data_IF_520887707799
#
_entry.id   IF_520887707799
#
_cell.length_a   1.000
_cell.length_b   1.000
_cell.length_c   1.000
_cell.angle_alpha   90.00
_cell.angle_beta   90.00
_cell.angle_gamma   90.00
#
_symmetry.space_group_name_H-M   'P 1'
#
loop_
_entity.id
_entity.type
_entity.pdbx_description
1 polymer ?
#
# COMPACT_ATOMS: atom_id res chain seq x y z
N UNK A 1 14.42 5.18 -24.20
CA UNK A 1 14.35 4.41 -23.47
C UNK A 1 15.08 5.19 -22.22
N UNK A 2 14.48 5.15 -20.80
CA UNK A 2 15.32 5.27 -19.56
C UNK A 2 16.29 4.55 -19.35
N UNK A 3 17.57 5.04 -18.92
CA UNK A 3 18.85 5.23 -18.58
C UNK A 3 18.66 4.20 -17.51
N UNK A 4 19.90 3.56 -16.89
CA UNK A 4 20.02 2.47 -15.60
C UNK A 4 19.54 3.12 -14.48
N UNK A 5 20.04 4.22 -14.44
CA UNK A 5 20.36 5.24 -12.96
C UNK A 5 18.46 5.53 -12.88
N UNK A 6 18.14 6.33 -14.39
CA UNK A 6 16.41 6.50 -13.89
C UNK A 6 15.65 5.59 -13.71
N UNK A 7 16.06 4.33 -14.43
CA UNK A 7 14.93 2.98 -14.07
C UNK A 7 15.06 2.66 -12.26
N UNK A 8 17.01 2.96 -11.59
CA UNK A 8 16.70 2.30 -10.51
C UNK A 8 15.87 3.31 -9.45
N UNK A 9 15.85 4.87 -9.74
CA UNK A 9 15.29 5.98 -9.08
C UNK A 9 13.13 5.48 -9.13
N UNK A 10 12.99 5.43 -10.68
CA UNK A 10 11.72 4.72 -10.04
C UNK A 10 11.40 3.57 -9.44
N UNK A 11 11.97 2.74 -9.87
CA UNK A 11 11.87 1.53 -9.34
C UNK A 11 12.03 0.44 -8.26
N UNK A 12 13.28 0.48 -7.43
CA UNK A 12 13.49 1.08 -6.27
C UNK A 12 12.97 1.55 -5.29
N UNK A 13 11.84 0.69 -4.53
CA UNK A 13 11.21 1.69 -3.63
C UNK A 13 11.03 1.15 -1.87
N UNK A 14 12.96 0.46 -1.92
CA UNK A 14 13.53 0.12 -0.53
C UNK A 14 13.59 1.59 0.40
N UNK A 15 14.18 1.60 1.68
CA UNK A 15 14.50 2.22 2.67
C UNK A 15 15.79 3.22 1.58
N UNK A 16 15.27 4.54 1.90
CA UNK A 16 16.87 5.30 1.51
C UNK A 16 16.62 5.27 -0.27
N UNK A 17 15.66 5.33 -0.87
CA UNK A 17 16.07 5.23 -1.93
C UNK A 17 14.90 6.11 -2.40
N UNK A 18 15.12 7.10 -3.34
CA UNK A 18 13.84 8.43 -3.88
C UNK A 18 12.72 7.94 -4.38
N UNK A 19 12.29 6.82 -4.93
CA UNK A 19 10.84 6.44 -5.09
C UNK A 19 10.46 5.83 -3.72
N UNK A 20 11.15 5.06 -2.93
CA UNK A 20 10.85 4.70 -1.65
C UNK A 20 10.43 6.09 -0.72
N UNK A 21 11.19 6.94 -0.61
CA UNK A 21 11.09 7.43 0.32
C UNK A 21 9.96 8.58 -0.17
N UNK A 22 9.90 8.86 -1.66
CA UNK A 22 8.32 9.24 -1.99
C UNK A 22 6.80 8.52 -1.58
N UNK A 23 7.07 7.29 -1.54
CA UNK A 23 5.86 6.17 -1.46
C UNK A 23 5.44 6.42 -0.04
N UNK A 24 6.80 6.50 0.23
CA UNK A 24 6.36 6.89 2.37
C UNK A 24 5.47 7.43 3.25
N UNK A 25 5.39 8.93 2.24
CA UNK A 25 5.19 9.86 2.66
C UNK A 25 3.60 9.98 2.19
N UNK A 26 3.31 9.04 1.97
CA UNK A 26 1.61 8.40 1.14
C UNK A 26 1.27 7.21 2.70
N UNK A 27 -0.42 7.23 2.62
CA UNK A 27 -0.94 6.14 2.93
C UNK A 27 -0.75 4.86 2.42
N UNK A 28 -0.43 3.70 2.66
CA UNK A 28 0.23 2.41 1.60
C UNK A 28 -1.13 1.36 2.30
N UNK A 29 -2.07 1.04 1.38
CA UNK A 29 -2.51 -0.52 2.05
C UNK A 29 -1.52 -1.52 2.46
N UNK A 30 -1.26 -2.27 3.19
CA UNK A 30 -0.50 -3.12 4.19
C UNK A 30 -0.78 -4.07 3.92
N UNK A 31 -2.39 -4.60 4.08
CA UNK A 31 -3.05 -6.44 4.17
C UNK A 31 -4.54 -5.89 4.28
N UNK A 32 -4.83 -6.90 4.37
CA UNK A 32 -6.88 -6.96 4.40
C UNK A 32 -7.18 -6.93 5.73
N UNK A 33 -7.71 -6.32 6.59
CA UNK A 33 -8.08 -6.66 7.76
C UNK A 33 -8.40 -8.51 8.18
N UNK A 34 -9.05 -8.59 7.37
CA UNK A 34 -9.24 -10.07 7.21
C UNK A 34 -8.23 -11.47 7.35
N UNK A 35 -7.00 -10.48 7.01
CA UNK A 35 -5.62 -11.68 7.19
C UNK A 35 -5.24 -11.34 9.11
N UNK A 36 -5.86 -10.57 9.48
CA UNK A 36 -5.18 -10.23 11.18
C UNK A 36 -6.69 -10.16 11.94
N UNK A 37 -7.33 -11.66 12.02
CA UNK A 37 -9.12 -11.92 12.08
C UNK A 37 -9.28 -11.34 13.70
N UNK A 38 -8.14 -11.98 14.66
CA UNK A 38 -8.34 -11.81 16.09
C UNK A 38 -7.46 -11.12 16.74
N UNK A 39 -7.93 -10.50 18.06
CA UNK A 39 -7.26 -9.71 18.90
C UNK A 39 -6.37 -10.66 19.76
N UNK A 40 -5.08 -10.13 19.63
CA UNK A 40 -4.15 -11.32 20.52
C UNK A 40 -3.46 -12.73 19.62
N UNK A 41 -3.88 -12.91 18.37
CA UNK A 41 -3.63 -13.95 17.80
C UNK A 41 -1.97 -13.64 17.22
N UNK A 42 -1.78 -14.76 16.50
CA UNK A 42 -0.01 -14.78 16.31
C UNK A 42 0.11 -13.02 15.00
N UNK A 43 1.55 -13.23 15.36
CA UNK A 43 2.00 -11.85 14.05
C UNK A 43 1.86 -12.75 12.96
N UNK A 44 1.31 -11.43 11.93
CA UNK A 44 1.52 -11.74 10.22
C UNK A 44 3.16 -11.15 10.18
N UNK A 45 3.42 -12.32 9.06
CA UNK A 45 4.69 -11.27 7.96
C UNK A 45 4.02 -10.48 7.39
N UNK A 46 4.60 -9.43 7.40
CA UNK A 46 4.36 -8.63 6.04
C UNK A 46 5.75 -8.17 5.43
N UNK A 47 5.99 -8.02 4.22
CA UNK A 47 6.71 -7.12 3.61
C UNK A 47 6.03 -6.05 2.51
N UNK A 48 6.84 -5.01 2.62
CA UNK A 48 5.97 -3.50 2.36
C UNK A 48 7.63 -2.35 2.33
N UNK A 49 7.61 -2.21 0.38
CA UNK A 49 8.72 -1.48 0.56
C UNK A 49 10.08 -1.58 0.72
N UNK A 50 10.55 -2.84 0.48
CA UNK A 50 11.62 -3.37 1.00
C UNK A 50 12.05 -4.09 2.30
N UNK A 51 11.11 -3.30 3.22
CA UNK A 51 11.14 -3.66 4.39
C UNK A 51 10.30 -5.15 4.71
N UNK A 52 10.89 -6.43 5.79
CA UNK A 52 10.11 -7.32 6.52
C UNK A 52 9.36 -7.14 7.62
N UNK A 53 8.77 -7.07 8.00
CA UNK A 53 7.83 -6.54 8.98
C UNK A 53 6.86 -7.41 9.55
N UNK A 54 6.45 -7.43 10.85
CA UNK A 54 5.54 -8.17 11.37
C UNK A 54 3.94 -6.98 11.99
N UNK A 55 3.20 -7.39 11.55
CA UNK A 55 1.78 -7.07 11.55
C UNK A 55 1.05 -7.46 13.13
N UNK A 56 0.78 -6.55 14.18
CA UNK A 56 -0.12 -7.47 15.14
C UNK A 56 -1.08 -6.53 15.68
N UNK A 57 -2.47 -7.51 15.99
CA UNK A 57 -3.66 -6.98 16.64
C UNK A 57 -3.75 -6.76 17.86
N UNK A 58 -3.31 -5.29 19.08
CA UNK A 58 -3.59 -5.93 20.47
C UNK A 58 -5.10 -6.08 20.96
N UNK A 59 -5.33 -6.48 22.29
CA UNK A 59 -6.37 -6.50 22.55
C UNK A 59 -7.09 -5.93 22.61
N UNK A 60 -6.82 -4.41 22.99
CA UNK A 60 -8.24 -3.36 22.34
C UNK A 60 -8.37 -3.25 20.62
N UNK A 61 -7.62 -4.14 19.72
CA UNK A 61 -8.02 -4.10 18.44
C UNK A 61 -7.42 -3.31 17.98
N UNK A 62 -6.16 -2.39 18.32
CA UNK A 62 -4.97 -1.57 17.78
C UNK A 62 -4.22 -2.13 16.74
N UNK A 63 -3.80 -2.00 15.41
CA UNK A 63 -3.12 -2.69 14.52
C UNK A 63 -1.85 -2.18 14.43
N UNK A 64 -0.63 -2.70 14.79
CA UNK A 64 0.66 -2.04 14.60
C UNK A 64 1.54 -2.85 13.64
N UNK A 65 2.76 -1.91 12.74
CA UNK A 65 3.33 -2.81 11.55
C UNK A 65 4.52 -2.48 12.11
N UNK A 66 5.17 -3.04 12.73
CA UNK A 66 6.80 -3.08 13.20
C UNK A 66 7.63 -3.92 12.63
N UNK A 67 9.26 -3.34 12.78
CA UNK A 67 10.14 -3.86 12.02
C UNK A 67 9.91 -5.59 13.08
N UNK A 68 10.43 -6.45 11.94
CA UNK A 68 10.54 -7.91 13.24
C UNK A 68 11.37 -8.00 13.52
N UNK A 69 12.86 -7.23 13.50
CA UNK A 69 14.06 -7.16 14.07
C UNK A 69 14.27 -6.49 15.92
N UNK A 70 14.66 -7.71 16.19
CA UNK A 70 14.31 -7.24 17.83
C UNK A 70 15.48 -5.89 18.19
N UNK A 71 15.58 -4.81 18.69
CA UNK A 71 16.36 -3.85 18.58
C UNK A 71 17.52 -4.25 19.81
N UNK A 72 17.40 -5.41 20.06
CA UNK A 72 18.15 -5.55 21.46
C UNK A 72 19.27 -6.19 20.57
N UNK A 73 19.17 -7.93 19.72
CA UNK A 73 20.22 -8.61 19.43
C UNK A 73 19.39 -8.93 18.18
N UNK A 74 18.76 -8.54 17.25
CA UNK A 74 18.35 -8.89 16.45
C UNK A 74 17.16 -10.11 16.30
N UNK A 75 16.90 -10.74 17.19
CA UNK A 75 15.91 -11.90 17.36
C UNK A 75 14.76 -11.42 16.67
N UNK A 76 14.03 -12.13 15.83
CA UNK A 76 13.04 -11.69 15.20
C UNK A 76 11.79 -11.73 16.04
N UNK A 77 10.56 -10.99 15.95
CA UNK A 77 9.77 -10.64 16.36
C UNK A 77 8.50 -11.39 16.14
N UNK A 78 8.77 -12.20 14.69
CA UNK A 78 7.45 -12.47 14.41
C UNK A 78 7.66 -14.03 15.27
N UNK A 79 8.42 -14.63 15.96
CA UNK A 79 8.31 -15.46 16.69
C UNK A 79 8.24 -15.11 18.53
N UNK A 80 7.58 -13.37 18.98
CA UNK A 80 7.74 -13.26 19.72
C UNK A 80 5.96 -13.90 20.35
N UNK A 81 5.76 -13.59 21.50
CA UNK A 81 4.75 -14.17 22.46
C UNK A 81 3.81 -12.89 22.29
N UNK A 82 2.52 -12.82 21.53
CA UNK A 82 1.89 -11.42 22.29
C UNK A 82 1.35 -11.54 23.51
N UNK A 83 1.38 -10.20 24.63
CA UNK A 83 1.33 -10.42 25.97
C UNK A 83 0.21 -9.09 25.79
N UNK A 84 -0.90 -9.16 26.23
CA UNK A 84 -1.92 -8.39 26.26
C UNK A 84 -1.93 -7.05 25.12
N UNK A 85 -1.01 -5.33 25.84
CA UNK A 85 -0.81 -4.93 24.24
C UNK A 85 0.39 -4.62 24.00
N UNK A 86 1.11 -5.77 23.19
CA UNK A 86 2.04 -5.58 22.76
C UNK A 86 2.90 -7.29 22.90
N UNK A 87 3.99 -7.38 21.62
CA UNK A 87 4.40 -8.49 21.91
C UNK A 87 6.03 -8.96 22.13
N UNK A 88 6.02 -10.03 23.31
CA UNK A 88 7.38 -10.08 23.89
C UNK A 88 8.32 -10.80 23.22
N UNK A 89 9.61 -10.33 22.86
CA UNK A 89 10.84 -11.18 22.17
C UNK A 89 11.02 -12.02 22.94
N UNK A 90 11.10 -13.38 22.36
CA UNK A 90 11.26 -14.90 22.80
C UNK A 90 12.95 -14.86 23.39
N UNK A 91 13.64 -14.02 23.15
CA UNK A 91 14.52 -14.07 23.43
C UNK A 91 15.58 -14.13 24.70
N UNK A 92 15.14 -12.69 25.17
CA UNK A 92 15.34 -12.12 26.59
C UNK A 92 14.41 -11.27 27.06
N UNK A 93 12.60 -11.75 26.74
CA UNK A 93 11.80 -10.72 27.25
C UNK A 93 11.21 -9.95 27.01
N UNK A 94 12.05 -9.19 26.43
CA UNK A 94 11.64 -7.55 26.13
C UNK A 94 10.59 -6.94 25.57
N UNK A 95 9.78 -6.49 25.53
CA UNK A 95 8.29 -6.56 24.89
C UNK A 95 8.08 -4.96 24.60
N UNK A 96 7.49 -5.13 23.22
CA UNK A 96 7.08 -3.77 22.86
C UNK A 96 5.91 -3.66 22.66
N UNK A 97 4.92 -2.34 22.41
CA UNK A 97 3.62 -1.72 22.18
C UNK A 97 3.94 -1.73 20.63
N UNK A 98 2.21 -1.62 20.12
CA UNK A 98 2.26 -1.54 18.32
C UNK A 98 2.99 -0.30 17.48
N UNK A 99 3.38 0.74 18.85
CA UNK A 99 4.15 1.85 18.75
C UNK A 99 5.61 2.05 18.69
N UNK A 100 6.32 0.39 18.84
CA UNK A 100 7.35 0.41 19.32
C UNK A 100 8.05 1.06 20.52
N UNK A 101 7.05 1.06 21.31
CA UNK A 101 7.59 1.65 23.04
C UNK A 101 7.98 0.74 23.40
N UNK A 102 9.22 0.40 24.22
CA UNK A 102 9.73 -1.02 25.37
C UNK A 102 9.19 -0.85 26.22
N UNK A 103 7.95 -1.64 27.03
CA UNK A 103 6.91 -1.54 27.77
C UNK A 103 7.82 -2.04 28.95
N UNK A 104 9.07 -3.38 28.76
CA UNK A 104 9.43 -4.17 29.77
C UNK A 104 10.37 -4.38 29.55
N UNK A 105 11.57 -5.12 30.20
CA UNK A 105 12.44 -5.31 30.34
C UNK A 105 12.94 -6.32 31.24
N UNK A 106 12.64 -7.99 31.54
CA UNK A 106 12.68 -8.59 32.56
C UNK A 106 13.72 -9.11 32.83
N UNK A 107 15.23 -8.85 32.13
CA UNK A 107 16.48 -9.21 32.55
C UNK A 107 17.21 -7.82 33.58
N UNK A 108 16.54 -6.78 33.08
CA UNK A 108 16.86 -5.67 33.55
C UNK A 108 17.12 -5.09 35.01
N UNK A 109 17.33 -4.78 36.28
CA UNK A 109 17.08 -4.35 37.59
C UNK A 109 15.43 -3.47 37.38
N UNK A 110 14.92 -3.79 38.44
CA UNK A 110 13.31 -2.88 38.65
C UNK A 110 13.57 -1.65 38.27
N UNK A 111 14.77 -0.95 39.08
CA UNK A 111 14.89 0.84 39.32
C UNK A 111 15.87 0.79 37.61
N UNK A 112 15.97 0.19 36.61
CA UNK A 112 16.53 0.48 35.33
C UNK A 112 15.62 1.30 34.51
N UNK A 113 15.81 2.83 34.08
CA UNK A 113 15.30 3.59 32.88
C UNK A 113 15.43 3.10 31.79
N UNK A 114 16.08 1.75 31.66
CA UNK A 114 17.04 1.82 29.93
C UNK A 114 15.93 1.52 29.01
N UNK A 115 14.86 1.30 29.09
CA UNK A 115 13.68 1.33 28.30
C UNK A 115 12.75 2.39 27.82
N UNK A 116 13.14 3.67 28.45
CA UNK A 116 12.71 4.94 27.73
C UNK A 116 13.51 5.12 26.79
N UNK A 117 14.94 4.52 26.62
CA UNK A 117 15.82 4.56 25.55
C UNK A 117 15.70 3.97 23.88
N UNK A 118 15.11 2.65 24.37
CA UNK A 118 14.87 1.83 23.32
C UNK A 118 13.51 1.82 22.86
N UNK A 119 13.51 1.60 21.28
CA UNK A 119 12.17 1.90 20.35
C UNK A 119 12.67 1.24 19.37
N UNK A 120 11.35 0.02 19.26
CA UNK A 120 11.66 -1.02 18.23
C UNK A 120 11.30 0.01 16.82
N UNK A 121 11.37 -0.01 15.70
CA UNK A 121 10.89 0.31 14.67
C UNK A 121 9.40 0.19 14.48
N UNK A 122 8.27 1.24 14.08
CA UNK A 122 7.00 0.73 14.47
C UNK A 122 6.42 1.53 13.21
N UNK A 123 5.03 1.45 12.33
CA UNK A 123 4.68 2.36 11.51
C UNK A 123 3.06 2.52 12.18
N UNK A 124 2.80 3.46 12.31
CA UNK A 124 1.18 4.26 12.31
C UNK A 124 0.25 3.37 11.52
N UNK A 125 -0.88 2.38 11.96
CA UNK A 125 -1.77 1.85 11.15
C UNK A 125 -3.05 2.35 11.67
N UNK A 126 -3.97 2.43 10.27
CA UNK A 126 -5.39 3.22 10.73
C UNK A 126 -6.20 1.62 9.54
N UNK A 127 -7.53 1.39 10.14
CA UNK A 127 -8.16 0.41 9.34
C UNK A 127 -9.44 1.34 8.79
N UNK A 128 -9.33 0.80 7.49
CA UNK A 128 -11.09 1.57 6.70
C UNK A 128 -11.64 0.95 5.68
N UNK A 129 -12.72 0.37 5.57
CA UNK A 129 -13.17 -0.99 4.85
C UNK A 129 -12.20 -1.91 3.95
N UNK A 130 -12.09 -2.33 5.30
CA UNK A 130 -11.61 -4.03 5.39
C UNK A 130 -9.99 -3.62 5.09
N UNK A 131 -9.54 -2.85 4.76
CA UNK A 131 -8.08 -2.54 4.40
C UNK A 131 -7.27 -1.74 5.74
N UNK A 132 -6.22 -2.13 6.20
CA UNK A 132 -5.25 -2.11 6.94
C UNK A 132 -4.31 -0.86 6.21
N UNK A 133 -4.18 0.24 6.46
CA UNK A 133 -3.68 1.18 5.99
C UNK A 133 -2.76 1.29 6.95
N UNK A 134 -1.14 1.96 6.76
CA UNK A 134 0.29 2.19 7.31
C UNK A 134 0.44 3.23 6.65
N UNK A 135 1.27 4.45 7.61
CA UNK A 135 1.88 5.62 6.80
C UNK A 135 3.68 5.57 7.55
N UNK A 136 4.33 5.30 6.11
CA UNK A 136 6.08 4.87 6.88
C UNK A 136 6.64 5.95 6.31
N UNK A 137 5.76 7.41 6.66
CA UNK A 137 6.85 8.72 6.03
C UNK A 137 7.50 9.16 7.41
N UNK A 138 8.02 10.29 7.29
CA UNK A 138 8.58 11.05 8.62
C UNK A 138 7.63 11.58 8.90
N UNK A 139 6.57 12.75 9.15
CA UNK A 139 6.13 12.92 9.91
C UNK A 139 5.44 12.38 10.94
N UNK A 140 5.42 12.83 11.87
CA UNK A 140 5.39 12.54 13.56
C UNK A 140 3.29 11.99 13.64
N UNK A 141 2.56 13.55 13.07
CA UNK A 141 1.93 13.37 12.97
C UNK A 141 1.41 13.12 10.82
N UNK A 142 0.80 11.71 10.88
CA UNK A 142 0.09 11.63 9.07
C UNK A 142 -0.42 12.07 8.82
N UNK A 143 -0.51 12.41 7.25
CA UNK A 143 -1.41 13.34 7.00
C UNK A 143 -3.00 13.07 6.89
N UNK A 144 -4.28 13.49 6.81
CA UNK A 144 -5.37 12.12 6.83
C UNK A 144 -5.33 11.60 5.81
N UNK A 145 -6.65 10.15 6.39
CA UNK A 145 -6.40 9.02 5.46
C UNK A 145 -7.13 9.70 4.17
N UNK A 146 -6.62 9.38 2.47
CA UNK A 146 -7.13 10.13 1.16
C UNK A 146 -8.77 9.33 1.55
N UNK A 147 -9.55 10.58 0.86
CA UNK A 147 -11.08 10.62 0.58
C UNK A 147 -11.25 9.97 -0.32
N UNK A 148 -10.58 8.37 -1.21
CA UNK A 148 -11.16 7.72 -1.98
C UNK A 148 -12.24 7.40 -2.04
N UNK A 149 -13.46 6.65 -2.90
CA UNK A 149 -14.87 6.62 -2.92
C UNK A 149 -14.33 5.35 -2.36
N UNK A 150 -14.07 3.88 -2.73
CA UNK A 150 -14.10 2.68 -2.11
C UNK A 150 -14.22 3.06 -0.30
N UNK A 151 -13.33 4.12 -0.01
CA UNK A 151 -12.99 3.96 1.49
C UNK A 151 -13.92 4.46 2.17
N UNK A 152 -15.10 5.26 1.81
CA UNK A 152 -16.17 5.72 2.22
C UNK A 152 -17.53 5.32 2.05
N UNK A 153 -17.97 4.21 1.11
CA UNK A 153 -18.93 3.34 1.09
C UNK A 153 -19.43 2.46 2.20
N UNK A 154 -20.52 2.71 2.77
CA UNK A 154 -21.09 1.62 3.83
C UNK A 154 -20.22 0.06 3.57
N UNK A 155 -20.18 -0.51 4.55
CA UNK A 155 -19.78 -2.19 5.07
C UNK A 155 -20.87 -2.91 4.06
N UNK A 156 -20.19 -3.52 3.26
CA UNK A 156 -21.11 -4.44 2.62
C UNK A 156 -21.83 -3.76 1.20
N UNK A 157 -21.19 -2.91 0.70
CA UNK A 157 -20.83 -2.21 -0.56
C UNK A 157 -19.63 -2.30 -1.25
N UNK A 158 -18.63 -2.67 -0.40
CA UNK A 158 -17.43 -2.73 -1.12
C UNK A 158 -16.17 -4.12 -1.31
N UNK A 159 -16.23 -4.61 -2.25
CA UNK A 159 -15.65 -5.88 -1.60
C UNK A 159 -13.86 -5.56 -2.48
N UNK A 160 -13.24 -6.45 -1.50
CA UNK A 160 -11.91 -6.48 -1.57
C UNK A 160 -11.25 -7.57 -1.80
N UNK A 161 -10.31 -7.54 -2.95
CA UNK A 161 -9.03 -8.85 -2.67
C UNK A 161 -8.03 -8.40 -3.23
N UNK A 162 -6.69 -9.22 -2.68
CA UNK A 162 -5.63 -8.95 -3.11
C UNK A 162 -5.06 -9.49 -4.15
N UNK A 163 -3.79 -9.68 -4.32
CA UNK A 163 -3.27 -10.79 -5.19
C UNK A 163 -1.62 -10.13 -5.65
N UNK A 164 -1.16 -11.63 -5.25
CA UNK A 164 0.54 -10.86 -4.69
C UNK A 164 0.89 -11.05 -7.05
N UNK A 165 1.48 -9.75 -7.33
CA UNK A 165 1.52 -9.83 -8.84
C UNK A 165 3.70 -10.02 -8.47
N UNK A 166 4.15 -11.04 -9.59
CA UNK A 166 5.82 -10.95 -9.25
C UNK A 166 6.66 -10.21 -10.69
N UNK A 167 6.06 -8.50 -10.46
CA UNK A 167 6.55 -7.59 -10.84
C UNK A 167 6.87 -6.42 -10.21
N UNK A 168 7.57 -5.57 -11.06
CA UNK A 168 7.55 -4.28 -10.54
C UNK A 168 6.66 -3.42 -10.09
N UNK A 169 6.29 -2.73 -9.34
CA UNK A 169 5.13 -1.53 -8.82
C UNK A 169 4.57 -0.74 -10.25
N UNK A 170 5.69 -0.13 -10.67
CA UNK A 170 5.30 0.15 -12.20
C UNK A 170 4.93 -0.06 -13.26
N UNK A 171 5.53 -2.10 -13.21
CA UNK A 171 4.93 -2.46 -14.60
C UNK A 171 3.30 -2.36 -14.12
N UNK A 172 3.03 -2.83 -13.19
CA UNK A 172 1.46 -2.89 -12.75
C UNK A 172 1.05 -1.40 -13.54
N UNK A 173 1.19 -0.32 -12.53
CA UNK A 173 0.83 0.75 -12.63
C UNK A 173 0.64 1.22 -14.48
N UNK A 174 1.69 0.66 -15.16
CA UNK A 174 1.90 1.05 -16.36
C UNK A 174 0.47 0.44 -17.13
N UNK A 175 0.72 -0.54 -17.03
CA UNK A 175 -0.57 -1.71 -17.17
C UNK A 175 -1.64 -0.63 -16.83
N UNK A 176 -2.13 -0.48 -15.98
CA UNK A 176 -3.45 0.08 -15.13
C UNK A 176 -3.76 1.12 -15.90
N UNK A 177 -2.84 2.51 -16.01
CA UNK A 177 -3.14 3.64 -16.83
C UNK A 177 -3.21 3.37 -18.15
N UNK A 178 -2.54 2.57 -19.29
CA UNK A 178 -2.27 1.97 -20.41
C UNK A 178 -3.94 1.51 -21.06
N UNK A 179 -4.32 2.93 -22.02
CA UNK A 179 -5.84 2.20 -22.27
C UNK A 179 -5.88 1.70 -23.54
N UNK A 180 -4.51 1.79 -24.59
CA UNK A 180 -3.53 1.14 -25.58
C UNK A 180 -4.37 -0.34 -25.48
N UNK A 181 -3.48 -1.13 -24.59
CA UNK A 181 -3.62 -2.61 -24.26
C UNK A 181 -5.07 -3.09 -24.09
N UNK A 182 -5.91 -2.12 -23.85
CA UNK A 182 -7.24 -2.86 -23.26
C UNK A 182 -7.97 -3.34 -24.74
N UNK A 183 -7.45 -2.41 -26.19
CA UNK A 183 -8.39 -2.95 -27.01
C UNK A 183 -7.93 -4.20 -27.62
N UNK A 184 -6.57 -4.75 -27.42
CA UNK A 184 -6.16 -6.02 -28.27
C UNK A 184 -6.06 -6.88 -27.26
N UNK A 185 -5.65 -6.67 -25.86
CA UNK A 185 -6.11 -7.89 -24.96
C UNK A 185 -7.39 -8.07 -23.91
N UNK A 186 -8.35 -7.20 -24.24
CA UNK A 186 -9.01 -7.13 -23.18
C UNK A 186 -10.34 -7.98 -24.25
N UNK A 187 -10.71 -7.14 -25.33
CA UNK A 187 -11.36 -7.17 -26.37
C UNK A 187 -10.95 -7.72 -27.83
N UNK A 188 -9.59 -8.16 -28.09
CA UNK A 188 -9.38 -9.07 -29.32
C UNK A 188 -9.84 -8.74 -30.13
N UNK A 189 -10.55 -9.79 -31.17
CA UNK A 189 -11.09 -9.46 -32.10
C UNK A 189 -12.58 -8.78 -32.52
N UNK A 190 -13.04 -8.03 -31.08
CA UNK A 190 -14.70 -7.82 -31.44
C UNK A 190 -14.66 -6.67 -32.10
N UNK A 191 -15.60 -6.60 -32.86
CA UNK A 191 -15.78 -5.75 -33.92
C UNK A 191 -17.40 -4.61 -32.85
N UNK A 192 -16.84 -3.51 -33.82
CA UNK A 192 -18.09 -2.15 -33.34
C UNK A 192 -19.73 -2.65 -33.04
N UNK A 193 -20.03 -3.65 -34.12
CA UNK A 193 -21.40 -3.92 -34.38
C UNK A 193 -21.74 -4.95 -32.88
N UNK A 194 -20.53 -5.75 -32.28
CA UNK A 194 -20.76 -7.02 -31.66
C UNK A 194 -21.05 -6.69 -29.81
N UNK A 195 -21.03 -5.38 -29.63
CA UNK A 195 -20.71 -4.24 -28.81
C UNK A 195 -21.85 -3.23 -28.50
N UNK A 196 -22.38 -2.51 -27.17
CA UNK A 196 -23.39 -1.65 -27.02
C UNK A 196 -22.78 -0.14 -27.06
N UNK A 197 -23.53 0.25 -28.69
CA UNK A 197 -23.06 2.00 -28.77
C UNK A 197 -23.28 2.82 -27.56
N UNK A 198 -21.63 3.32 -27.74
CA UNK A 198 -21.92 4.43 -26.46
C UNK A 198 -21.09 3.79 -25.57
N UNK A 199 -20.54 2.72 -25.28
CA UNK A 199 -20.12 2.07 -23.95
C UNK A 199 -18.16 2.28 -24.33
N UNK A 200 -17.65 1.89 -23.06
CA UNK A 200 -16.29 2.38 -23.23
C UNK A 200 -15.98 0.94 -24.10
N UNK A 201 -16.08 0.23 -24.15
CA UNK A 201 -16.28 -0.70 -25.39
C UNK A 201 -16.07 -0.89 -26.42
N UNK A 202 -17.58 0.35 -27.01
CA UNK A 202 -17.74 0.27 -28.25
C UNK A 202 -16.86 1.59 -28.98
N UNK A 203 -16.58 2.40 -27.79
CA UNK A 203 -15.41 3.36 -28.06
C UNK A 203 -13.70 2.74 -28.60
N UNK A 204 -13.63 2.38 -27.77
CA UNK A 204 -12.01 1.23 -27.51
C UNK A 204 -11.89 0.53 -29.24
N UNK A 205 -13.37 -0.23 -29.53
CA UNK A 205 -12.90 -0.79 -31.01
C UNK A 205 -13.35 -0.12 -31.86
N UNK A 206 -14.01 0.78 -32.08
CA UNK A 206 -13.94 1.83 -33.01
C UNK A 206 -12.70 2.97 -33.65
N UNK A 207 -11.67 2.70 -32.20
CA UNK A 207 -10.62 3.68 -32.53
C UNK A 207 -9.90 2.96 -31.89
N UNK A 208 -9.15 1.43 -32.08
CA UNK A 208 -7.82 0.76 -31.29
C UNK A 208 -7.04 1.48 -31.43
N UNK A 209 -6.77 3.29 -31.98
CA UNK A 209 -5.16 4.15 -31.27
C UNK A 209 -5.65 5.28 -30.72
N UNK A 210 -5.62 5.32 -29.18
CA UNK A 210 -6.24 6.34 -28.41
C UNK A 210 -4.97 7.28 -28.59
N UNK A 211 -5.34 8.73 -28.34
CA UNK A 211 -4.54 9.85 -28.04
C UNK A 211 -4.34 10.29 -26.84
N UNK A 212 -3.42 10.83 -26.40
CA UNK A 212 -3.47 11.09 -25.12
C UNK A 212 -3.02 12.62 -24.74
N UNK A 213 -3.17 12.69 -23.34
CA UNK A 213 -2.97 14.56 -23.34
C UNK A 213 -2.85 14.31 -21.98
N UNK A 214 -1.75 15.18 -21.21
CA UNK A 214 -0.82 14.60 -19.82
C UNK A 214 -0.98 15.89 -19.55
N UNK A 215 -1.37 16.39 -18.11
CA UNK A 215 -1.71 17.51 -17.55
C UNK A 215 -0.85 17.73 -15.87
N UNK A 216 0.01 18.39 -16.03
CA UNK A 216 0.91 18.68 -15.21
C UNK A 216 -0.11 19.24 -13.85
N UNK A 217 -0.27 18.69 -12.50
CA UNK A 217 -0.80 19.34 -11.42
C UNK A 217 -0.20 19.70 -10.21
N UNK A 218 -0.44 20.44 -9.33
CA UNK A 218 -0.02 20.63 -8.07
C UNK A 218 0.33 19.60 -7.40
N UNK A 219 -0.52 18.42 -7.40
CA UNK A 219 0.05 17.14 -7.13
C UNK A 219 0.12 16.24 -7.69
N UNK A 220 0.74 16.18 -8.64
CA UNK A 220 1.44 14.87 -9.57
C UNK A 220 0.82 15.35 -11.11
N UNK A 221 0.66 14.14 -11.56
CA UNK A 221 -0.24 14.11 -13.00
C UNK A 221 -1.30 13.58 -13.10
N UNK A 222 -2.36 14.33 -14.10
CA UNK A 222 -3.35 13.35 -14.67
C UNK A 222 -3.13 13.25 -16.12
N UNK A 223 -3.83 12.20 -16.47
CA UNK A 223 -3.54 12.09 -17.96
C UNK A 223 -4.74 11.40 -18.90
N UNK A 224 -5.27 11.94 -19.86
CA UNK A 224 -6.80 11.74 -20.16
C UNK A 224 -5.94 11.00 -21.91
N UNK A 225 -6.73 9.49 -21.99
CA UNK A 225 -6.68 9.16 -23.28
C UNK A 225 -8.14 9.26 -24.00
N UNK A 226 -8.31 9.77 -25.42
CA UNK A 226 -8.97 10.21 -25.59
C UNK A 226 -9.29 9.60 -27.47
N UNK A 227 -10.49 9.32 -27.88
CA UNK A 227 -11.33 8.60 -29.36
C UNK A 227 -12.08 9.75 -29.71
N UNK A 228 -12.57 9.85 -31.08
CA UNK A 228 -13.18 10.32 -31.86
C UNK A 228 -14.84 9.38 -31.21
N UNK A 229 -15.83 10.47 -31.23
CA UNK A 229 -17.07 9.96 -30.83
C UNK A 229 -18.31 9.88 -31.79
N UNK A 230 -19.06 11.34 -31.83
CA UNK A 230 -20.32 11.57 -32.82
C UNK A 230 -19.49 12.78 -32.72
N UNK A 231 -20.16 13.63 -33.92
CA UNK A 231 -19.60 14.98 -34.75
C UNK A 231 -19.30 15.76 -33.58
N UNK A 232 -17.84 16.25 -33.90
CA UNK A 232 -17.16 16.85 -33.28
C UNK A 232 -17.08 16.74 -31.34
N UNK A 233 -17.08 15.70 -31.54
CA UNK A 233 -17.11 15.03 -29.72
C UNK A 233 -15.56 14.01 -29.62
N UNK A 234 -15.56 13.63 -28.45
CA UNK A 234 -14.97 12.85 -28.03
C UNK A 234 -14.83 12.05 -26.96
N UNK A 235 -14.62 10.86 -26.77
CA UNK A 235 -14.56 9.91 -25.33
C UNK A 235 -13.36 10.32 -24.41
N UNK A 236 -13.67 10.30 -23.54
CA UNK A 236 -12.03 10.13 -22.62
C UNK A 236 -12.34 9.24 -21.53
N UNK A 237 -11.13 8.78 -21.35
CA UNK A 237 -10.71 7.92 -19.97
C UNK A 237 -9.57 8.73 -19.25
N UNK A 238 -10.01 8.97 -18.43
CA UNK A 238 -9.27 9.81 -17.03
C UNK A 238 -8.45 8.96 -16.27
N UNK A 239 -7.56 9.26 -15.93
CA UNK A 239 -6.87 8.48 -14.88
C UNK A 239 -6.09 9.82 -13.94
N UNK A 240 -6.48 9.78 -13.00
CA UNK A 240 -6.03 10.96 -11.48
C UNK A 240 -5.04 10.51 -11.01
N UNK A 241 -4.77 11.47 -10.16
CA UNK A 241 -3.16 10.78 -8.36
C UNK A 241 -1.83 10.28 -9.16
N UNK A 242 -1.66 10.87 -10.31
CA UNK A 242 0.07 10.33 -11.00
C UNK A 242 0.90 10.22 -10.45
#
# INVERSE_FOLDING_TARGET
MLSQEESDVLTRVGPSTPMGDLIRQYWIPALMSTELPAPNGPPLRVRLLGENLIACRTTAGQVGLMDHVCPHRGASLFFGRHEAEGIRCVYHGWKFDVAGRCMEMPTEPAESTFKDKVRARAYPCTERNGIIWTYMGPREEPPPLPDLEPNLLPEGQVEIWTALRDCNWVQAMEGDIDTAHLALLHLGSVSPDEVIPGTFDYYTVRDRTPRYKVVETAYGTMYGAYRPAAEETYYWRIAQFL
#
